data_IF_799529394257
#
_entry.id   IF_799529394257
#
_cell.length_a   1.000
_cell.length_b   1.000
_cell.length_c   1.000
_cell.angle_alpha   90.00
_cell.angle_beta   90.00
_cell.angle_gamma   90.00
#
_symmetry.space_group_name_H-M   'P 1'
#
loop_
_entity.id
_entity.type
_entity.pdbx_description
1 polymer ?
#
# COMPACT_ATOMS: atom_id res chain seq x y z
N UNK A 1 -14.44 -21.02 40.82
CA UNK A 1 -13.67 -22.09 39.39
C UNK A 1 -14.66 -22.07 38.36
N UNK A 2 -13.84 -21.40 37.23
CA UNK A 2 -14.36 -21.62 35.85
C UNK A 2 -13.98 -22.77 34.88
N UNK A 3 -15.11 -23.10 34.56
CA UNK A 3 -14.74 -24.98 33.86
C UNK A 3 -14.15 -24.03 32.55
N UNK A 4 -12.83 -25.12 32.76
CA UNK A 4 -11.63 -24.86 31.51
C UNK A 4 -12.58 -25.30 29.83
N UNK A 5 -13.60 -25.03 30.12
CA UNK A 5 -14.11 -26.01 28.41
C UNK A 5 -14.82 -24.28 27.87
N UNK A 6 -15.03 -23.51 28.76
CA UNK A 6 -15.48 -21.81 28.47
C UNK A 6 -14.26 -21.17 27.95
N UNK A 7 -12.97 -21.27 28.46
CA UNK A 7 -11.68 -20.63 28.11
C UNK A 7 -11.27 -20.53 26.63
N UNK A 8 -11.70 -22.04 25.79
CA UNK A 8 -11.07 -22.29 24.62
C UNK A 8 -12.20 -21.64 23.47
N UNK A 9 -13.13 -21.74 23.92
CA UNK A 9 -14.36 -20.86 22.91
C UNK A 9 -14.16 -19.37 22.71
N UNK A 10 -13.90 -19.05 23.64
CA UNK A 10 -13.86 -17.52 23.63
C UNK A 10 -12.69 -17.04 23.11
N UNK A 11 -11.00 -18.10 23.11
CA UNK A 11 -10.35 -17.83 22.61
C UNK A 11 -10.36 -17.91 20.97
N UNK A 12 -10.74 -19.11 20.71
CA UNK A 12 -11.24 -19.21 19.26
C UNK A 12 -12.05 -18.06 18.67
N UNK A 13 -13.09 -17.44 19.31
CA UNK A 13 -14.09 -16.34 18.63
C UNK A 13 -13.29 -15.35 18.55
N UNK A 14 -12.10 -14.62 19.51
CA UNK A 14 -11.37 -13.74 19.27
C UNK A 14 -10.52 -13.70 18.01
N UNK A 15 -10.13 -14.75 17.50
CA UNK A 15 -9.28 -15.81 16.71
C UNK A 15 -9.79 -15.43 15.34
N UNK A 16 -11.24 -15.62 15.41
CA UNK A 16 -12.06 -15.80 13.77
C UNK A 16 -12.55 -14.03 13.79
N UNK A 17 -12.43 -12.98 14.72
CA UNK A 17 -12.99 -11.76 14.78
C UNK A 17 -11.41 -11.35 14.11
N UNK A 18 -10.61 -10.83 14.54
CA UNK A 18 -9.33 -10.39 14.25
C UNK A 18 -8.88 -10.92 12.57
N UNK A 19 -8.79 -12.73 12.69
CA UNK A 19 -8.93 -13.00 11.05
C UNK A 19 -9.82 -12.52 10.22
N UNK A 20 -11.19 -12.01 10.07
CA UNK A 20 -11.98 -11.20 9.08
C UNK A 20 -11.71 -10.06 8.75
N UNK A 21 -10.82 -8.87 10.15
CA UNK A 21 -10.43 -7.78 9.45
C UNK A 21 -9.53 -7.74 9.52
N UNK A 22 -8.38 -8.50 8.96
CA UNK A 22 -7.46 -8.48 8.33
C UNK A 22 -7.53 -8.36 6.92
N UNK A 23 -8.38 -9.73 6.43
CA UNK A 23 -8.29 -9.76 5.45
C UNK A 23 -9.20 -8.76 4.68
N UNK A 24 -10.35 -8.23 5.17
CA UNK A 24 -11.38 -6.93 4.95
C UNK A 24 -10.46 -6.06 4.54
N UNK A 25 -9.07 -5.36 5.08
CA UNK A 25 -8.51 -3.91 4.85
C UNK A 25 -7.82 -4.34 4.01
N UNK A 26 -7.25 -5.59 3.19
CA UNK A 26 -6.50 -5.70 2.68
C UNK A 26 -7.05 -5.74 1.28
N UNK A 27 -8.28 -6.50 0.86
CA UNK A 27 -8.96 -6.01 0.18
C UNK A 27 -9.38 -4.70 -0.39
N UNK A 28 -9.63 -4.14 -0.04
CA UNK A 28 -9.68 -2.57 -0.06
C UNK A 28 -8.90 -2.08 -0.57
N UNK A 29 -7.43 -2.37 -0.08
CA UNK A 29 -6.27 -1.67 -0.64
C UNK A 29 -6.19 -2.12 -2.06
N UNK A 30 -6.73 -3.45 -2.49
CA UNK A 30 -6.82 -4.25 -3.74
C UNK A 30 -6.88 -2.74 -5.31
N UNK A 31 -6.45 -3.03 -6.38
CA UNK A 31 -6.94 -2.95 -7.88
C UNK A 31 -6.20 -1.01 -7.75
N UNK A 32 -6.16 0.09 -8.48
CA UNK A 32 -5.44 1.11 -8.83
C UNK A 32 -6.13 2.24 -8.36
N UNK A 33 -4.97 2.92 -7.83
CA UNK A 33 -5.15 4.61 -7.48
C UNK A 33 -4.59 5.62 -7.87
N UNK A 34 -5.09 6.38 -8.41
CA UNK A 34 -4.90 7.69 -9.02
C UNK A 34 -4.49 8.65 -7.98
N UNK A 35 -3.83 9.70 -8.25
CA UNK A 35 -3.96 11.43 -7.43
C UNK A 35 -2.55 12.05 -7.57
N UNK A 36 -2.32 12.73 -6.82
CA UNK A 36 -1.39 13.78 -7.26
C UNK A 36 -0.66 14.01 -5.59
N UNK A 37 1.00 14.05 -6.49
CA UNK A 37 1.22 14.76 -4.48
C UNK A 37 1.49 16.02 -3.87
N UNK A 38 2.12 16.45 -3.06
CA UNK A 38 1.76 18.10 -2.72
C UNK A 38 2.42 18.74 -3.88
N UNK A 39 3.39 18.21 -4.49
CA UNK A 39 4.45 19.07 -5.96
C UNK A 39 3.53 19.17 -7.28
N UNK A 40 2.04 18.85 -7.44
CA UNK A 40 1.65 18.63 -8.32
C UNK A 40 1.91 17.35 -9.45
N UNK A 41 2.88 16.33 -9.11
CA UNK A 41 3.44 15.01 -9.79
C UNK A 41 2.11 14.05 -9.76
N UNK A 42 1.69 13.87 -10.89
CA UNK A 42 1.05 12.36 -10.67
C UNK A 42 1.17 11.40 -10.35
N UNK A 43 0.82 10.74 -9.29
CA UNK A 43 0.73 9.77 -8.49
C UNK A 43 0.15 8.31 -9.29
N UNK A 44 -0.09 6.91 -9.61
CA UNK A 44 -0.40 5.86 -9.65
C UNK A 44 0.03 4.79 -9.31
N UNK A 45 -0.88 4.38 -8.86
CA UNK A 45 -0.13 2.76 -7.88
C UNK A 45 -1.62 1.61 -8.06
N UNK A 46 -0.83 0.72 -8.30
CA UNK A 46 -1.74 -0.74 -8.31
C UNK A 46 -1.34 -1.76 -7.37
N UNK A 47 -2.44 -1.86 -6.50
CA UNK A 47 -2.06 -2.91 -5.50
C UNK A 47 -2.55 -4.48 -6.11
N UNK A 48 -1.43 -5.31 -6.16
CA UNK A 48 -1.90 -6.69 -6.87
C UNK A 48 -2.12 -7.93 -5.35
N UNK A 49 -2.99 -8.52 -5.35
CA UNK A 49 -3.06 -10.05 -4.74
C UNK A 49 -1.89 -10.39 -4.01
N UNK A 50 -1.30 -10.68 -5.21
CA UNK A 50 0.26 -11.60 -4.66
C UNK A 50 1.10 -10.67 -4.01
N UNK A 51 0.86 -9.56 -3.42
CA UNK A 51 1.56 -8.20 -3.03
C UNK A 51 2.45 -7.66 -3.68
N UNK A 52 2.43 -7.54 -4.85
CA UNK A 52 3.14 -7.11 -5.90
C UNK A 52 2.83 -5.74 -6.01
N UNK A 53 3.39 -4.26 -6.59
CA UNK A 53 2.63 -3.03 -6.93
C UNK A 53 3.49 -2.65 -8.21
N UNK A 54 2.66 -1.84 -8.78
CA UNK A 54 3.17 -1.43 -9.88
C UNK A 54 2.65 0.43 -9.15
N UNK A 55 4.09 1.15 -8.83
CA UNK A 55 3.54 2.64 -8.37
C UNK A 55 4.65 3.44 -9.66
N UNK A 56 3.73 4.19 -9.89
CA UNK A 56 4.10 5.78 -10.89
C UNK A 56 4.67 6.66 -9.92
N UNK A 57 5.33 7.56 -10.39
CA UNK A 57 5.13 9.33 -9.92
C UNK A 57 5.91 9.82 -10.85
N UNK A 58 5.45 10.94 -11.69
CA UNK A 58 6.23 12.27 -12.57
C UNK A 58 5.20 13.34 -12.70
N UNK A 59 5.73 13.77 -13.83
CA UNK A 59 5.14 15.23 -14.62
C UNK A 59 4.36 13.68 -15.64
N UNK A 60 3.18 14.19 -15.96
CA UNK A 60 2.26 13.58 -17.03
C UNK A 60 2.53 14.50 -18.09
N UNK A 61 3.99 13.49 -19.06
CA UNK A 61 4.01 13.92 -20.21
C UNK A 61 5.57 12.89 -20.78
N UNK A 62 5.44 12.84 -21.92
CA UNK A 62 6.42 12.40 -22.62
C UNK A 62 7.67 13.44 -22.91
N UNK A 63 8.72 13.39 -22.13
CA UNK A 63 9.77 13.87 -22.19
C UNK A 63 10.43 13.29 -23.57
N UNK A 64 10.77 14.68 -24.62
CA UNK A 64 11.97 13.58 -25.83
C UNK A 64 11.59 12.73 -26.13
N UNK A 65 10.41 12.33 -26.43
CA UNK A 65 10.06 10.84 -27.31
C UNK A 65 10.07 9.79 -26.13
N UNK A 66 10.38 10.21 -25.31
CA UNK A 66 10.76 8.71 -24.01
C UNK A 66 9.75 8.82 -22.66
N UNK A 67 8.74 8.00 -22.28
CA UNK A 67 8.19 8.08 -21.09
C UNK A 67 9.33 8.50 -19.75
N UNK A 68 9.02 9.34 -19.01
CA UNK A 68 10.07 9.76 -17.83
C UNK A 68 9.61 8.75 -16.96
N UNK A 69 10.77 8.11 -16.35
CA UNK A 69 10.45 6.92 -16.12
C UNK A 69 10.23 7.03 -14.36
N UNK A 70 9.31 6.47 -13.67
CA UNK A 70 9.53 6.10 -12.59
C UNK A 70 8.18 4.75 -12.28
N UNK A 71 8.25 4.15 -12.88
CA UNK A 71 7.93 3.00 -12.62
C UNK A 71 8.39 1.95 -12.29
N UNK A 72 8.16 2.06 -10.44
CA UNK A 72 8.88 1.25 -9.50
C UNK A 72 7.49 0.29 -9.39
N UNK A 73 8.30 -1.13 -9.25
CA UNK A 73 7.52 -2.60 -8.81
C UNK A 73 8.60 -2.91 -7.63
N UNK A 74 8.09 -2.13 -6.26
CA UNK A 74 8.08 -2.40 -4.89
C UNK A 74 7.21 -3.76 -4.72
N UNK A 75 7.52 -4.47 -3.58
CA UNK A 75 6.53 -5.46 -3.19
C UNK A 75 6.01 -4.56 -2.10
N UNK A 76 5.06 -4.76 -1.51
CA UNK A 76 4.08 -3.96 -0.21
C UNK A 76 3.90 -5.49 0.62
N UNK A 77 4.03 -4.80 1.82
CA UNK A 77 3.25 -5.66 3.35
C UNK A 77 2.49 -4.51 3.71
N UNK A 78 1.43 -4.93 3.98
CA UNK A 78 0.20 -4.06 4.59
C UNK A 78 -0.11 -5.06 5.95
N UNK A 79 0.39 -4.11 7.18
CA UNK A 79 0.13 -4.70 8.51
C UNK A 79 -0.74 -3.75 9.36
N UNK A 80 -1.69 -4.50 8.89
CA UNK A 80 -3.74 -3.83 9.67
C UNK A 80 -3.45 -4.02 11.27
N UNK A 81 -2.68 -4.49 12.33
CA UNK A 81 -2.59 -4.96 13.79
C UNK A 81 -2.54 -3.43 14.59
N UNK A 82 -2.03 -2.68 13.81
CA UNK A 82 -2.20 -0.92 14.46
C UNK A 82 -3.25 -0.03 13.72
N UNK A 83 -3.84 0.95 14.62
CA UNK A 83 -4.36 2.34 14.08
C UNK A 83 -4.33 2.43 13.00
N UNK A 84 -3.10 2.67 12.69
CA UNK A 84 -2.31 3.39 11.26
C UNK A 84 -1.95 2.22 10.48
N UNK A 85 -2.49 1.67 9.67
CA UNK A 85 -2.35 0.43 8.74
C UNK A 85 -0.71 0.57 8.07
N UNK A 86 0.19 -0.26 8.13
CA UNK A 86 1.85 -0.17 8.08
C UNK A 86 1.50 -0.14 6.67
N UNK A 87 2.07 0.53 5.44
CA UNK A 87 2.24 0.01 4.33
C UNK A 87 4.23 0.01 4.10
N UNK A 88 4.68 -1.05 3.49
CA UNK A 88 5.70 -1.45 3.35
C UNK A 88 6.54 -1.44 1.86
N UNK A 89 7.04 -0.39 1.23
CA UNK A 89 7.19 -0.58 -0.12
C UNK A 89 8.72 -1.31 -0.37
N UNK A 90 8.93 -2.59 -0.61
CA UNK A 90 10.63 -3.16 -0.43
C UNK A 90 10.92 -3.60 -2.15
N UNK A 91 11.92 -2.40 -2.71
CA UNK A 91 12.62 -2.58 -3.37
C UNK A 91 13.53 -3.76 -3.87
N UNK A 92 13.78 -4.51 -4.72
CA UNK A 92 14.91 -5.36 -5.11
C UNK A 92 16.02 -5.25 -6.34
N UNK A 93 17.02 -5.42 -6.18
CA UNK A 93 17.99 -5.17 -7.23
C UNK A 93 17.95 -6.24 -8.07
N UNK A 94 17.53 -5.28 -9.44
CA UNK A 94 17.29 -6.51 -10.25
C UNK A 94 17.97 -7.27 -10.90
N UNK A 95 19.57 -7.17 -10.71
CA UNK A 95 20.80 -8.13 -11.03
C UNK A 95 21.06 -9.02 -9.98
N UNK A 96 20.80 -8.86 -8.96
CA UNK A 96 20.91 -10.25 -8.19
C UNK A 96 20.06 -10.37 -7.45
N UNK A 97 18.38 -9.81 -7.63
CA UNK A 97 17.47 -10.44 -6.40
C UNK A 97 17.21 -9.75 -5.35
N UNK A 98 18.62 -8.84 -4.53
CA UNK A 98 18.41 -8.89 -3.28
C UNK A 98 17.72 -7.89 -2.74
N UNK A 99 17.23 -7.82 -1.54
CA UNK A 99 16.51 -6.13 -1.07
C UNK A 99 17.30 -5.20 -1.34
N UNK A 100 17.55 -4.16 -1.69
CA UNK A 100 18.24 -3.02 -2.06
C UNK A 100 17.73 -2.05 -0.76
N UNK A 101 16.28 -1.56 -0.94
CA UNK A 101 15.64 -0.64 -0.03
C UNK A 101 14.50 -0.93 0.49
N UNK A 102 14.02 -0.39 1.46
CA UNK A 102 12.45 -0.44 2.05
C UNK A 102 12.38 0.73 2.40
N UNK A 103 10.86 1.25 1.69
CA UNK A 103 10.32 2.90 2.25
C UNK A 103 9.15 2.14 3.34
N UNK A 104 9.16 2.79 4.72
CA UNK A 104 8.34 1.73 5.70
C UNK A 104 7.19 3.48 5.41
N UNK A 105 5.71 3.38 5.30
CA UNK A 105 5.18 4.02 5.18
C UNK A 105 3.70 3.79 6.15
N UNK A 106 2.87 5.07 5.90
CA UNK A 106 1.38 4.32 6.96
C UNK A 106 0.68 4.66 5.53
N UNK A 107 -0.61 4.46 5.79
CA UNK A 107 -1.91 4.18 4.85
C UNK A 107 -3.15 4.46 5.60
N UNK A 108 -3.75 5.40 5.33
CA UNK A 108 -5.36 5.39 5.93
C UNK A 108 -6.17 5.60 4.87
N UNK A 109 -7.40 4.66 5.10
CA UNK A 109 -8.28 4.66 4.09
C UNK A 109 -9.75 5.90 4.50
N UNK A 110 -9.51 6.61 3.70
CA UNK A 110 -10.38 7.78 4.10
C UNK A 110 -11.86 7.69 4.05
N UNK A 111 -11.98 6.56 3.32
CA UNK A 111 -13.65 5.89 2.40
C UNK A 111 -12.93 4.52 1.65
N UNK A 112 -14.30 3.69 1.10
CA UNK A 112 -14.00 3.11 -0.06
C UNK A 112 -13.36 3.18 -1.16
N UNK A 113 -13.30 4.09 -1.47
CA UNK A 113 -12.67 5.08 -2.96
C UNK A 113 -11.21 5.96 -2.68
N UNK A 114 -10.64 6.01 -1.21
CA UNK A 114 -10.07 7.16 -1.12
C UNK A 114 -9.12 6.93 -0.27
N UNK A 115 -7.86 7.12 -0.36
CA UNK A 115 -6.63 6.26 0.45
C UNK A 115 -5.41 7.78 0.79
N UNK A 116 -5.13 8.55 1.90
CA UNK A 116 -4.08 8.45 2.15
C UNK A 116 -2.43 7.64 2.59
N UNK A 117 -1.52 8.06 1.57
CA UNK A 117 -0.44 7.49 2.31
C UNK A 117 0.69 8.27 2.52
N UNK A 118 1.23 8.33 3.58
CA UNK A 118 2.67 9.28 3.83
C UNK A 118 3.67 8.71 3.91
N UNK A 119 4.55 9.22 3.19
CA UNK A 119 5.94 8.79 3.03
C UNK A 119 6.68 9.43 4.06
N UNK A 120 7.70 9.07 4.48
CA UNK A 120 8.81 9.18 5.37
C UNK A 120 9.85 9.67 4.84
N UNK A 121 10.31 10.80 5.51
CA UNK A 121 11.68 11.82 5.63
C UNK A 121 12.86 10.53 5.32
N UNK A 122 12.77 9.84 6.37
CA UNK A 122 13.71 8.79 6.35
C UNK A 122 13.43 6.97 6.29
N UNK A 123 13.87 6.63 4.83
CA UNK A 123 13.31 5.50 4.36
C UNK A 123 12.90 4.38 5.33
N UNK A 124 13.88 4.28 6.55
CA UNK A 124 13.94 3.05 7.27
C UNK A 124 12.94 3.44 8.90
N UNK A 125 12.72 5.03 9.00
CA UNK A 125 11.62 5.51 9.61
C UNK A 125 10.12 5.00 9.23
N UNK A 126 9.58 4.60 10.17
CA UNK A 126 8.12 4.58 9.86
C UNK A 126 7.11 6.20 10.51
N UNK A 127 6.62 7.11 9.66
CA UNK A 127 6.04 7.82 10.71
C UNK A 127 4.60 7.49 11.60
N UNK A 128 4.65 8.23 12.64
CA UNK A 128 3.67 7.76 13.33
C UNK A 128 2.45 8.31 13.39
N UNK A 129 2.33 9.46 12.21
CA UNK A 129 0.89 9.81 11.58
C UNK A 129 1.55 10.49 10.78
N UNK A 130 0.11 11.29 10.04
CA UNK A 130 0.32 12.35 8.49
C UNK A 130 1.23 13.31 9.07
N UNK A 131 0.87 13.67 10.29
CA UNK A 131 1.26 15.27 10.27
C UNK A 131 2.94 15.51 11.30
N UNK A 132 3.29 14.30 11.33
CA UNK A 132 4.94 14.05 11.94
C UNK A 132 5.68 14.79 11.02
N UNK A 133 6.55 15.14 11.67
CA UNK A 133 8.05 16.07 10.86
C UNK A 133 8.79 14.66 10.64
N UNK A 134 8.59 13.55 10.51
CA UNK A 134 9.10 12.60 9.95
C UNK A 134 8.30 12.21 8.23
N UNK A 135 7.52 13.23 8.31
CA UNK A 135 6.73 12.97 7.10
C UNK A 135 7.32 14.06 5.90
N UNK A 136 7.65 13.10 4.80
CA UNK A 136 8.34 14.10 3.61
C UNK A 136 7.02 14.41 2.99
N UNK A 137 6.26 13.55 2.67
CA UNK A 137 5.55 14.34 1.32
C UNK A 137 3.69 13.07 1.97
N UNK A 138 2.63 13.34 1.56
CA UNK A 138 1.39 12.68 1.42
C UNK A 138 0.92 12.53 0.50
N UNK A 139 0.51 11.78 -0.08
CA UNK A 139 -0.37 11.14 -1.30
C UNK A 139 -1.88 10.76 -0.84
N UNK A 140 -2.62 11.70 -1.92
CA UNK A 140 -3.94 11.33 -1.55
C UNK A 140 -4.38 10.73 -2.57
N UNK A 141 -5.07 9.19 -3.08
CA UNK A 141 -4.75 8.94 -4.14
C UNK A 141 -6.99 7.79 -3.87
N UNK A 142 -7.27 8.30 -5.22
CA UNK A 142 -8.52 8.44 -5.65
C UNK A 142 -8.27 6.66 -6.36
N UNK A 143 -9.54 5.72 -5.69
CA UNK A 143 -9.83 4.55 -6.49
C UNK A 143 -10.28 4.55 -8.27
N UNK A 144 -9.42 4.12 -8.83
CA UNK A 144 -9.71 3.69 -10.39
C UNK A 144 -10.80 3.15 -10.69
N UNK A 145 -12.27 3.01 -10.48
CA UNK A 145 -13.48 2.45 -10.88
C UNK A 145 -12.98 2.07 -12.38
N UNK A 146 -12.48 1.29 -12.86
CA UNK A 146 -12.42 1.22 -14.44
C UNK A 146 -13.88 0.11 -14.97
N UNK A 147 -14.60 1.48 -15.67
CA UNK A 147 -15.80 0.90 -16.49
C UNK A 147 -15.64 -0.02 -17.08
N UNK A 148 -15.66 -1.38 -17.39
CA UNK A 148 -15.07 -2.39 -17.87
C UNK A 148 -14.18 -3.08 -17.96
N UNK A 149 -13.76 -3.74 -17.66
CA UNK A 149 -13.04 -5.19 -17.88
C UNK A 149 -11.59 -4.67 -18.11
N UNK A 150 -11.05 -4.64 -16.83
CA UNK A 150 -9.45 -5.41 -16.54
C UNK A 150 -9.36 -6.47 -15.34
N UNK A 151 -9.67 -7.66 -15.38
CA UNK A 151 -8.92 -8.64 -14.34
C UNK A 151 -7.53 -8.21 -14.69
N UNK A 152 -6.75 -7.92 -13.60
CA UNK A 152 -4.74 -7.89 -13.23
C UNK A 152 -4.46 -8.82 -14.06
N UNK A 153 -4.35 -8.91 -15.37
CA UNK A 153 -3.69 -10.56 -16.13
C UNK A 153 -1.74 -10.11 -16.26
N UNK A 154 -0.93 -10.06 -14.85
CA UNK A 154 0.70 -10.67 -15.59
C UNK A 154 0.31 -11.23 -16.70
N UNK A 155 0.84 -10.43 -17.33
CA UNK A 155 1.38 -11.22 -18.53
C UNK A 155 2.96 -11.02 -18.31
N UNK A 156 3.51 -12.47 -18.38
CA UNK A 156 4.43 -12.87 -17.66
C UNK A 156 5.06 -12.41 -19.20
N UNK A 157 6.62 -11.95 -18.78
CA UNK A 157 7.69 -11.40 -19.56
C UNK A 157 8.69 -12.19 -18.61
#
# INVERSE_FOLDING_TARGET
MFRKSNVVVFIFIIFLFTGMYYFESTNELLGKWEGKSTTGEVIKIEFFEDGNTDLYKGQSGIVNGKTTPAVFWPKYKLNTLDASLALDFEYYNSKNGKLDRKVMCIVEFINESTIKIALPNKLEVRPTNFESSSVREVWKLQKVIDGDNFLPRRKDF
#
